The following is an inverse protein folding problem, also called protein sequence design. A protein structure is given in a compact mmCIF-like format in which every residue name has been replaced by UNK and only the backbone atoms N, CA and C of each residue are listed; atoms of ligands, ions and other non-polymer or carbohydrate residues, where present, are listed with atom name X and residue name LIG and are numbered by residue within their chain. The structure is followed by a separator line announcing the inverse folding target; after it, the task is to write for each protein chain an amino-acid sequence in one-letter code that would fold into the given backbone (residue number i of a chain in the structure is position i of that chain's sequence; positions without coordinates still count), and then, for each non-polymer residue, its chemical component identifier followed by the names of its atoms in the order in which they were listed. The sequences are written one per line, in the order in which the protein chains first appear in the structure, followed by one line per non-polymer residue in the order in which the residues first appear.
data_IF_312753216062
#
_entry.id   IF_312753216062
#
_cell.length_a   1.000
_cell.length_b   1.000
_cell.length_c   1.000
_cell.angle_alpha   90.00
_cell.angle_beta   90.00
_cell.angle_gamma   90.00
#
_symmetry.space_group_name_H-M   'P 1'
#
loop_
_entity.id
_entity.type
_entity.pdbx_description
1 polymer ?
#
# COMPACT_ATOMS: atom_id res chain seq x y z
N UNK A 1 -28.32 5.01 5.20
CA UNK A 1 -27.65 6.67 5.36
C UNK A 1 -28.03 7.50 4.66
N UNK A 2 -27.94 8.77 5.42
CA UNK A 2 -28.37 10.24 4.73
C UNK A 2 -27.12 11.06 4.67
N UNK A 3 -26.78 11.28 3.55
CA UNK A 3 -25.59 12.23 3.29
C UNK A 3 -26.16 13.83 2.80
N UNK A 4 -25.72 14.93 3.41
CA UNK A 4 -26.17 16.50 3.12
C UNK A 4 -24.93 17.09 2.83
N UNK A 5 -24.67 17.50 1.24
CA UNK A 5 -23.90 18.26 0.88
C UNK A 5 -23.99 19.55 0.66
N UNK A 6 -23.42 20.50 1.27
CA UNK A 6 -22.96 21.97 1.18
C UNK A 6 -22.16 22.25 -0.52
N UNK A 7 -22.49 23.12 -1.13
CA UNK A 7 -20.95 23.64 -2.12
C UNK A 7 -21.11 25.06 -2.13
N UNK A 8 -19.71 24.86 -2.15
CA UNK A 8 -19.77 26.67 -2.90
C UNK A 8 -19.94 27.31 -4.10
N UNK A 9 -19.80 28.27 -4.39
CA UNK A 9 -20.82 28.99 -6.06
C UNK A 9 -19.81 28.00 -6.80
N UNK A 10 -18.35 27.64 -6.96
CA UNK A 10 -17.48 26.97 -7.67
C UNK A 10 -18.17 25.35 -8.30
N UNK A 11 -19.06 24.82 -6.95
CA UNK A 11 -19.32 23.25 -7.00
C UNK A 11 -18.24 22.52 -6.22
N UNK A 12 -17.80 23.30 -5.22
CA UNK A 12 -17.16 22.41 -4.55
C UNK A 12 -17.50 22.25 -2.95
N UNK A 13 -17.32 20.92 -2.56
CA UNK A 13 -18.22 20.95 -1.64
C UNK A 13 -17.33 21.70 0.08
N UNK A 14 -18.32 22.41 0.55
CA UNK A 14 -17.49 23.00 1.67
C UNK A 14 -18.27 22.73 3.16
N UNK A 15 -19.47 21.61 2.92
CA UNK A 15 -19.74 20.69 3.93
C UNK A 15 -20.02 19.25 3.72
N UNK A 16 -20.28 18.94 4.31
CA UNK A 16 -20.72 17.30 3.82
C UNK A 16 -20.63 16.77 5.61
N UNK A 17 -22.50 16.64 5.78
CA UNK A 17 -22.95 15.76 6.95
C UNK A 17 -23.36 14.15 6.43
N UNK A 18 -22.74 13.28 7.06
CA UNK A 18 -23.25 12.21 6.72
C UNK A 18 -24.36 11.45 7.89
N UNK A 19 -25.20 10.59 8.30
CA UNK A 19 -25.88 10.22 9.02
C UNK A 19 -25.81 8.71 8.62
N UNK A 20 -25.12 7.74 9.96
CA UNK A 20 -25.04 6.65 9.48
C UNK A 20 -26.42 5.85 10.81
N UNK A 21 -27.15 5.25 10.17
CA UNK A 21 -28.66 4.58 10.88
C UNK A 21 -28.32 2.93 10.86
N UNK A 22 -28.50 3.14 12.14
CA UNK A 22 -28.68 0.85 11.96
C UNK A 22 -29.72 0.67 12.61
N UNK A 23 -30.66 -0.58 12.72
CA UNK A 23 -31.74 -0.24 12.96
C UNK A 23 -30.53 -1.21 14.83
N UNK A 24 -31.11 -0.77 15.85
CA UNK A 24 -31.06 -1.47 17.46
C UNK A 24 -29.77 -0.75 17.91
N UNK A 25 -28.75 -0.21 16.81
CA UNK A 25 -27.82 0.46 17.23
C UNK A 25 -27.80 2.47 17.11
N UNK A 26 -27.12 3.19 17.91
CA UNK A 26 -26.70 4.56 18.29
C UNK A 26 -26.31 5.08 16.52
N UNK A 27 -27.41 6.24 16.14
CA UNK A 27 -26.90 6.78 15.18
C UNK A 27 -26.03 7.64 15.38
N UNK A 28 -24.75 7.56 14.17
CA UNK A 28 -23.93 8.29 14.26
C UNK A 28 -23.62 9.65 12.52
N UNK A 29 -23.54 10.67 13.54
CA UNK A 29 -23.83 11.67 12.41
C UNK A 29 -22.08 12.27 12.30
N UNK A 30 -21.44 12.55 10.84
CA UNK A 30 -20.31 12.88 10.72
C UNK A 30 -20.72 14.49 10.26
N UNK A 31 -19.49 15.09 10.59
CA UNK A 31 -20.02 16.59 9.83
C UNK A 31 -18.14 16.55 9.36
N UNK A 32 -18.06 16.80 7.81
CA UNK A 32 -16.38 17.35 7.32
C UNK A 32 -16.85 18.47 6.98
N UNK A 33 -15.95 19.74 6.94
CA UNK A 33 -16.03 20.86 7.07
C UNK A 33 -14.49 21.13 5.93
N UNK A 34 -14.65 21.73 4.96
CA UNK A 34 -13.70 21.57 3.54
C UNK A 34 -13.32 23.42 3.63
N UNK A 35 -12.21 23.85 3.47
CA UNK A 35 -11.75 24.86 3.19
C UNK A 35 -10.82 25.00 2.37
N UNK A 36 -10.95 26.20 1.12
CA UNK A 36 -10.16 26.25 -0.14
C UNK A 36 -9.52 27.66 -0.33
N UNK A 37 -8.34 27.66 -1.22
CA UNK A 37 -8.25 28.76 -1.57
C UNK A 37 -8.45 29.08 -3.35
N UNK A 38 -7.78 30.44 -3.60
CA UNK A 38 -8.24 31.06 -4.43
C UNK A 38 -8.54 30.84 -5.75
N UNK A 39 -7.75 29.39 -5.67
CA UNK A 39 -7.54 28.13 -7.22
C UNK A 39 -8.42 27.09 -6.82
N UNK A 40 -9.31 27.16 -5.84
CA UNK A 40 -10.10 25.96 -5.38
C UNK A 40 -9.86 24.78 -5.25
N UNK A 41 -8.05 24.60 -4.38
CA UNK A 41 -7.74 23.47 -3.93
C UNK A 41 -7.65 23.68 -2.45
N UNK A 42 -7.64 22.24 -1.75
CA UNK A 42 -8.55 22.18 -0.30
C UNK A 42 -7.12 22.07 0.52
N UNK A 43 -7.54 23.45 1.36
CA UNK A 43 -6.33 23.76 2.43
C UNK A 43 -6.74 22.51 3.50
N UNK A 44 -7.87 22.94 3.98
CA UNK A 44 -8.07 22.46 5.46
C UNK A 44 -9.55 21.01 5.38
N UNK A 45 -9.63 20.52 6.15
CA UNK A 45 -10.86 19.22 6.52
C UNK A 45 -10.64 19.48 7.71
N UNK A 46 -12.07 19.53 8.42
CA UNK A 46 -12.10 19.50 9.83
C UNK A 46 -12.88 18.62 9.66
N UNK A 47 -13.66 17.74 10.72
CA UNK A 47 -13.90 16.86 10.91
C UNK A 47 -14.54 16.49 12.57
N UNK A 48 -15.89 16.09 12.56
CA UNK A 48 -16.93 16.42 13.97
C UNK A 48 -17.60 15.17 13.91
N UNK A 49 -17.64 14.31 15.01
CA UNK A 49 -18.02 13.05 15.44
C UNK A 49 -19.23 13.07 16.10
N UNK A 50 -20.69 13.16 16.25
CA UNK A 50 -21.86 13.08 16.59
C UNK A 50 -21.47 14.81 17.38
N UNK A 51 -21.60 14.92 19.03
CA UNK A 51 -21.14 16.73 19.48
C UNK A 51 -19.76 16.55 19.84
N UNK A 52 -18.95 16.09 19.54
CA UNK A 52 -17.75 15.72 20.33
C UNK A 52 -17.32 17.50 19.05
N UNK A 53 -15.95 17.68 19.60
CA UNK A 53 -15.42 18.79 19.32
C UNK A 53 -14.83 18.75 18.16
N UNK A 54 -14.72 20.20 16.77
CA UNK A 54 -14.11 19.52 16.01
C UNK A 54 -12.78 19.30 16.17
N UNK A 55 -12.33 18.32 14.84
CA UNK A 55 -10.82 18.30 14.80
C UNK A 55 -10.40 18.46 13.58
N UNK A 56 -8.87 18.64 13.48
CA UNK A 56 -8.53 19.10 12.14
C UNK A 56 -8.00 17.66 11.04
N UNK A 57 -8.44 17.19 10.27
CA UNK A 57 -8.29 15.73 9.99
C UNK A 57 -7.18 16.25 9.03
N UNK A 58 -6.49 16.63 7.70
CA UNK A 58 -5.58 17.41 7.30
C UNK A 58 -5.63 18.90 7.26
N UNK A 59 -4.52 19.74 7.37
CA UNK A 59 -4.16 20.76 6.85
C UNK A 59 -3.45 20.57 5.29
N UNK A 60 -3.45 21.62 4.50
CA UNK A 60 -2.78 21.56 3.00
C UNK A 60 -1.80 22.50 3.14
N UNK A 61 -0.39 22.47 2.38
CA UNK A 61 0.13 24.04 2.04
C UNK A 61 0.64 23.52 0.44
N UNK A 62 0.47 24.67 -0.47
CA UNK A 62 0.69 24.57 -1.94
C UNK A 62 1.81 25.72 -2.29
N UNK A 63 2.95 25.25 -3.28
CA UNK A 63 3.44 25.74 -3.82
C UNK A 63 3.21 27.06 -4.83
N UNK A 64 3.75 28.14 -5.40
CA UNK A 64 3.77 28.43 -6.52
C UNK A 64 3.14 28.16 -7.32
N UNK A 65 3.66 27.23 -7.58
CA UNK A 65 3.18 26.28 -8.70
C UNK A 65 1.58 25.49 -8.51
N UNK A 66 1.39 25.35 -7.25
CA UNK A 66 0.24 24.66 -6.76
C UNK A 66 0.26 23.47 -6.84
N UNK A 67 1.73 22.44 -6.27
CA UNK A 67 2.22 21.60 -6.37
C UNK A 67 1.66 21.18 -4.37
N UNK A 68 1.29 20.05 -3.87
CA UNK A 68 1.43 19.67 -2.17
C UNK A 68 2.94 20.38 -2.09
N UNK A 69 3.05 21.44 -0.88
CA UNK A 69 4.01 21.52 -0.63
C UNK A 69 3.96 21.22 1.26
N UNK A 70 3.05 20.70 1.81
CA UNK A 70 3.24 19.93 3.01
C UNK A 70 1.98 19.42 3.34
N UNK A 71 1.41 18.45 4.10
CA UNK A 71 0.29 18.00 4.46
C UNK A 71 0.81 17.74 5.41
N UNK A 72 0.07 18.28 7.15
CA UNK A 72 -0.46 17.93 7.97
C UNK A 72 -1.40 16.88 8.73
N UNK A 73 -1.43 15.61 9.56
CA UNK A 73 -2.49 15.19 9.25
C UNK A 73 -2.83 15.38 11.06
N UNK A 74 -4.86 15.04 11.39
CA UNK A 74 -5.07 15.40 12.66
C UNK A 74 -4.66 16.63 13.86
N UNK A 75 -4.26 17.56 13.20
CA UNK A 75 -3.48 18.74 13.58
C UNK A 75 -2.02 19.12 14.56
N UNK A 76 -1.99 17.63 14.28
CA UNK A 76 -0.44 16.93 14.70
C UNK A 76 0.71 16.84 14.33
N UNK A 77 1.66 17.59 14.68
CA UNK A 77 3.07 18.63 14.29
C UNK A 77 4.00 17.23 14.17
N UNK A 78 3.79 16.15 14.74
CA UNK A 78 4.51 15.12 14.58
C UNK A 78 4.21 14.40 13.33
N UNK A 79 2.90 14.61 12.65
CA UNK A 79 2.44 13.70 11.57
C UNK A 79 2.19 14.82 10.36
N UNK A 80 3.60 15.30 10.28
CA UNK A 80 3.70 16.84 8.96
C UNK A 80 4.66 15.68 8.16
N UNK A 81 4.56 16.29 6.90
CA UNK A 81 5.22 16.26 6.05
C UNK A 81 5.60 17.34 4.90
N UNK A 82 6.80 17.55 4.17
CA UNK A 82 7.13 18.47 3.66
C UNK A 82 7.66 18.07 2.55
N UNK A 83 7.39 18.35 1.27
CA UNK A 83 7.60 17.69 -0.03
C UNK A 83 8.48 18.97 -0.99
N UNK A 84 9.40 18.68 -1.37
CA UNK A 84 10.40 19.19 -2.42
C UNK A 84 10.42 18.63 -3.93
N UNK A 85 10.16 19.58 -4.84
CA UNK A 85 10.47 18.86 -6.09
C UNK A 85 11.52 19.10 -6.86
N UNK A 86 11.73 19.18 -8.11
CA UNK A 86 12.40 19.18 -8.74
C UNK A 86 12.00 19.90 -10.59
N UNK A 87 12.77 21.20 -11.04
CA UNK A 87 12.37 21.81 -11.78
C UNK A 87 10.73 21.25 -13.01
N UNK A 88 11.09 19.49 -13.10
CA UNK A 88 10.26 18.73 -13.76
C UNK A 88 9.38 18.17 -13.27
N UNK A 89 8.76 19.01 -11.53
CA UNK A 89 7.59 17.94 -11.02
C UNK A 89 7.86 16.91 -10.27
N UNK A 90 9.14 16.52 -10.58
CA UNK A 90 9.11 15.23 -9.56
C UNK A 90 9.77 15.32 -8.45
N UNK A 91 9.38 15.05 -7.55
CA UNK A 91 9.39 15.02 -6.27
C UNK A 91 11.25 14.20 -5.59
N UNK A 92 11.66 15.39 -5.10
CA UNK A 92 13.08 15.07 -4.55
C UNK A 92 13.26 14.62 -3.41
N UNK A 93 12.29 15.11 -2.03
CA UNK A 93 12.37 14.67 -1.18
C UNK A 93 10.63 14.84 -0.31
N UNK A 94 10.29 13.95 0.83
CA UNK A 94 9.70 14.01 1.86
C UNK A 94 10.06 14.09 3.16
N UNK A 95 9.95 15.14 4.00
CA UNK A 95 10.50 15.31 5.19
C UNK A 95 9.52 15.75 6.36
N UNK A 96 9.83 15.16 7.63
CA UNK A 96 8.84 14.75 8.47
C UNK A 96 9.40 14.13 9.70
N UNK A 97 8.42 15.00 10.87
CA UNK A 97 9.73 14.17 11.97
C UNK A 97 9.51 12.36 12.33
N UNK A 98 8.28 12.23 11.30
CA UNK A 98 8.45 10.52 11.80
C UNK A 98 8.58 9.40 10.52
N UNK A 99 9.45 10.07 9.67
CA UNK A 99 9.86 9.47 8.12
C UNK A 99 10.32 11.12 7.18
N UNK A 100 11.77 10.55 6.46
CA UNK A 100 12.16 11.15 5.58
C UNK A 100 12.46 10.50 4.24
N UNK A 101 12.36 10.94 3.21
CA UNK A 101 12.95 10.01 2.26
C UNK A 101 13.62 11.27 1.30
N UNK A 102 14.67 10.58 0.58
CA UNK A 102 15.50 11.80 -0.30
C UNK A 102 15.03 11.11 -2.13
N UNK A 103 15.01 11.38 -2.69
CA UNK A 103 14.69 10.62 -4.26
C UNK A 103 15.86 11.44 -5.15
N UNK A 104 17.05 10.55 -5.34
CA UNK A 104 17.78 11.44 -6.87
C UNK A 104 17.48 10.91 -7.86
N UNK A 105 18.02 11.27 -8.96
CA UNK A 105 17.91 11.04 -10.57
C UNK A 105 19.14 11.36 -11.41
N UNK A 106 19.23 12.43 -11.00
CA UNK A 106 20.70 13.07 -12.27
C UNK A 106 21.98 13.57 -11.13
N UNK A 107 21.53 13.44 -9.58
CA UNK A 107 22.32 14.30 -8.95
C UNK A 107 23.73 12.66 -8.72
N UNK A 108 24.55 12.75 -8.59
CA UNK A 108 25.98 12.29 -8.48
C UNK A 108 25.75 12.02 -7.15
N UNK A 109 26.04 10.06 -6.86
CA UNK A 109 25.95 9.64 -5.84
C UNK A 109 27.49 8.46 -6.13
N UNK A 110 27.97 8.36 -5.01
CA UNK A 110 29.27 7.04 -5.08
C UNK A 110 28.34 6.00 -5.84
N UNK A 111 28.89 5.21 -7.05
CA UNK A 111 28.08 4.13 -7.56
C UNK A 111 26.85 4.12 -8.39
N UNK A 112 26.48 5.25 -8.57
CA UNK A 112 24.83 5.55 -9.07
C UNK A 112 25.07 5.66 -10.48
N UNK A 113 24.40 5.28 -11.79
CA UNK A 113 24.46 5.78 -12.73
C UNK A 113 22.68 7.05 -13.03
N UNK A 114 23.58 8.24 -13.56
CA UNK A 114 22.23 9.00 -13.04
C UNK A 114 21.74 8.67 -14.46
N UNK A 115 20.35 8.93 -14.64
CA UNK A 115 19.32 8.94 -14.55
C UNK A 115 18.15 10.40 -14.91
N UNK A 116 18.10 10.28 -16.34
CA UNK A 116 17.43 11.87 -17.20
C UNK A 116 16.37 11.59 -17.78
N UNK A 117 15.85 10.05 -17.71
CA UNK A 117 14.44 9.77 -18.17
C UNK A 117 13.14 9.76 -17.01
N UNK A 118 13.40 10.21 -15.83
CA UNK A 118 12.52 10.26 -14.62
C UNK A 118 12.89 8.98 -13.79
N UNK A 119 13.99 7.99 -14.10
CA UNK A 119 14.28 6.76 -13.44
C UNK A 119 14.67 7.42 -12.11
N UNK A 120 14.83 6.87 -11.18
CA UNK A 120 14.85 7.30 -9.99
C UNK A 120 16.80 6.82 -9.82
N UNK A 121 17.62 7.27 -9.89
CA UNK A 121 18.85 6.73 -10.05
C UNK A 121 19.54 6.01 -8.25
N UNK A 122 18.64 6.83 -7.20
CA UNK A 122 19.03 6.18 -6.03
C UNK A 122 17.83 6.74 -4.76
N UNK A 123 17.47 5.95 -4.02
CA UNK A 123 16.50 6.99 -2.77
C UNK A 123 17.75 6.44 -1.11
N UNK A 124 17.30 7.28 -0.44
CA UNK A 124 17.53 6.83 0.95
C UNK A 124 16.42 7.33 1.73
N UNK A 125 16.52 7.45 3.07
CA UNK A 125 15.08 6.82 3.86
C UNK A 125 15.90 7.37 5.35
N UNK A 126 15.16 8.00 6.31
CA UNK A 126 15.03 7.35 8.08
C UNK A 126 13.98 7.40 8.36
N UNK A 127 13.33 6.34 9.08
CA UNK A 127 12.43 6.27 10.07
C UNK A 127 12.15 6.81 11.05
N UNK A 128 11.33 7.59 12.22
CA UNK A 128 11.40 7.83 13.62
C UNK A 128 12.48 8.58 13.89
N UNK A 129 13.48 8.02 14.94
CA UNK A 129 14.74 8.37 15.25
C UNK A 129 16.09 7.86 14.85
N UNK A 130 15.79 7.14 14.02
CA UNK A 130 16.87 6.87 13.30
C UNK A 130 18.37 7.97 12.85
N UNK A 131 19.26 7.87 13.10
CA UNK A 131 20.09 8.50 12.96
C UNK A 131 21.09 8.15 11.27
N UNK A 132 20.83 6.98 11.00
CA UNK A 132 21.54 6.88 9.47
C UNK A 132 20.79 6.65 8.63
N UNK A 133 20.76 7.39 7.56
CA UNK A 133 20.27 7.00 5.98
C UNK A 133 20.42 5.20 5.84
N UNK A 134 19.49 5.08 5.38
CA UNK A 134 19.23 3.39 4.85
C UNK A 134 18.91 4.15 3.34
N UNK A 135 19.23 2.76 2.52
CA UNK A 135 18.52 3.45 1.13
C UNK A 135 19.36 2.00 -0.01
N UNK A 136 18.86 2.70 -1.28
CA UNK A 136 18.87 1.70 -2.14
C UNK A 136 19.66 2.42 -3.28
N UNK A 137 20.99 2.00 -4.40
CA UNK A 137 21.04 2.44 -5.41
C UNK A 137 20.26 1.69 -6.79
N UNK A 138 19.81 2.07 -7.94
CA UNK A 138 19.01 1.46 -9.00
C UNK A 138 20.24 1.32 -10.09
N UNK A 139 20.24 0.12 -10.88
CA UNK A 139 20.57 -0.35 -12.07
C UNK A 139 18.95 -0.39 -13.17
N UNK A 140 19.35 -0.09 -14.41
CA UNK A 140 18.15 -0.27 -15.01
C UNK A 140 18.92 -1.01 -16.61
N UNK A 141 17.99 -1.66 -17.15
CA UNK A 141 18.10 -2.47 -18.19
C UNK A 141 17.75 -1.32 -19.98
N UNK A 142 18.25 -1.55 -21.12
CA UNK A 142 17.89 -0.33 -21.86
C UNK A 142 16.66 -0.22 -22.41
N UNK A 143 15.38 -0.96 -21.82
CA UNK A 143 14.27 -0.78 -22.05
C UNK A 143 13.58 0.20 -20.22
N UNK A 144 14.56 0.77 -19.69
CA UNK A 144 14.10 1.16 -18.47
C UNK A 144 13.33 0.52 -16.97
N UNK A 145 13.47 -0.86 -17.50
CA UNK A 145 13.39 -2.56 -16.41
C UNK A 145 14.23 -2.15 -15.61
N UNK A 146 14.05 -2.07 -14.20
CA UNK A 146 14.48 -2.13 -12.81
C UNK A 146 15.55 -3.87 -13.15
N UNK A 147 17.05 -3.35 -12.78
CA UNK A 147 17.65 -4.39 -12.90
C UNK A 147 18.73 -5.11 -11.25
N UNK A 148 18.61 -3.89 -10.95
CA UNK A 148 19.20 -4.00 -9.14
C UNK A 148 19.14 -2.64 -8.68
N UNK A 149 18.33 -3.53 -7.27
CA UNK A 149 18.27 -2.32 -6.12
C UNK A 149 19.22 -2.52 -4.90
N UNK A 150 20.20 -2.12 -4.86
CA UNK A 150 21.41 -2.74 -4.37
C UNK A 150 21.61 -1.81 -3.16
N UNK A 151 21.42 -2.16 -1.87
CA UNK A 151 20.86 -1.57 -0.24
C UNK A 151 22.27 -1.16 0.22
N UNK A 152 22.23 -0.26 1.15
CA UNK A 152 23.38 0.15 1.82
C UNK A 152 22.84 1.75 2.65
N UNK A 153 24.34 1.46 3.75
CA UNK A 153 23.42 2.27 5.01
C UNK A 153 24.55 3.87 4.58
N UNK A 154 24.22 5.03 5.55
CA UNK A 154 25.12 6.13 5.56
C UNK A 154 24.52 6.72 3.98
N UNK A 155 25.27 8.17 4.51
CA UNK A 155 24.85 9.11 3.70
C UNK A 155 25.30 8.87 1.70
N UNK A 156 26.37 8.10 2.00
CA UNK A 156 26.78 7.35 0.26
C UNK A 156 26.26 6.24 0.07
N UNK A 157 25.08 5.51 1.23
CA UNK A 157 25.00 4.20 0.82
C UNK A 157 26.07 2.75 0.33
N UNK A 158 27.08 2.87 1.51
CA UNK A 158 28.47 2.13 1.60
C UNK A 158 28.43 1.55 2.35
N UNK A 159 28.16 1.92 3.48
CA UNK A 159 27.88 1.12 4.96
C UNK A 159 27.31 -0.07 4.90
N UNK A 160 27.25 -1.17 5.67
CA UNK A 160 26.11 -2.08 5.62
C UNK A 160 25.92 -2.83 3.80
N UNK A 161 26.79 -2.77 2.84
CA UNK A 161 26.10 -2.86 1.61
C UNK A 161 25.21 -4.47 1.40
N UNK A 162 24.60 -4.65 0.26
CA UNK A 162 24.36 -5.99 -0.01
C UNK A 162 23.44 -6.47 0.91
N UNK A 163 22.70 -6.32 2.32
CA UNK A 163 21.83 -6.63 3.06
C UNK A 163 20.70 -7.06 2.63
N UNK A 164 19.85 -6.66 1.86
CA UNK A 164 18.37 -6.19 1.21
C UNK A 164 18.68 -6.12 0.09
N UNK A 165 19.55 -6.47 -0.81
CA UNK A 165 19.49 -6.11 -2.07
C UNK A 165 18.44 -7.19 -2.53
N UNK A 166 17.67 -6.43 -4.01
CA UNK A 166 17.40 -7.02 -4.82
C UNK A 166 17.36 -6.90 -6.89
N UNK A 167 17.32 -8.10 -7.04
CA UNK A 167 18.40 -8.38 -8.19
C UNK A 167 17.34 -8.95 -9.14
N UNK A 168 16.35 -8.32 -10.33
CA UNK A 168 15.98 -8.61 -11.65
C UNK A 168 16.98 -9.26 -12.33
N UNK A 169 17.42 -10.60 -12.46
CA UNK A 169 18.48 -11.26 -13.15
C UNK A 169 17.48 -11.29 -14.69
N UNK A 170 16.61 -11.62 -15.37
CA UNK A 170 16.14 -12.31 -15.72
C UNK A 170 14.54 -11.49 -16.97
N UNK A 171 14.55 -10.85 -17.65
CA UNK A 171 12.93 -10.13 -18.46
C UNK A 171 12.84 -11.64 -19.31
N UNK A 172 11.95 -11.49 -19.72
CA UNK A 172 11.19 -12.23 -21.23
C UNK A 172 11.03 -10.86 -21.74
N UNK A 173 10.29 -11.00 -23.38
CA UNK A 173 10.19 -10.38 -24.23
C UNK A 173 9.06 -9.44 -24.14
N UNK A 174 8.29 -9.50 -23.31
CA UNK A 174 6.96 -9.38 -23.07
C UNK A 174 7.32 -8.72 -21.72
N UNK A 175 7.96 -8.57 -20.81
CA UNK A 175 8.63 -7.71 -19.80
C UNK A 175 8.35 -8.64 -18.43
N UNK A 176 7.83 -9.95 -18.39
CA UNK A 176 7.39 -10.91 -17.25
C UNK A 176 9.06 -10.95 -16.64
N UNK A 177 8.86 -10.71 -15.13
CA UNK A 177 10.33 -11.29 -14.42
C UNK A 177 10.16 -12.54 -14.67
N UNK A 178 11.59 -12.77 -15.52
CA UNK A 178 12.11 -14.57 -15.22
C UNK A 178 12.62 -14.82 -14.06
N UNK A 179 13.54 -14.40 -13.42
CA UNK A 179 14.21 -14.40 -12.18
C UNK A 179 14.70 -12.94 -11.35
N UNK A 180 14.51 -13.38 -10.43
CA UNK A 180 14.36 -12.83 -8.72
C UNK A 180 15.28 -13.06 -7.63
N UNK A 181 16.43 -12.31 -7.43
CA UNK A 181 16.96 -13.14 -6.02
C UNK A 181 16.60 -11.87 -5.47
N UNK A 182 16.19 -12.25 -3.98
CA UNK A 182 16.67 -11.13 -2.85
C UNK A 182 16.95 -11.81 -1.67
N UNK A 183 17.89 -10.52 -1.30
CA UNK A 183 19.02 -10.77 -0.13
C UNK A 183 17.98 -10.25 1.46
N UNK A 184 18.23 -10.72 2.49
CA UNK A 184 17.59 -10.14 3.94
C UNK A 184 18.14 -11.20 4.65
N UNK A 185 17.80 -10.61 6.21
CA UNK A 185 18.28 -11.11 7.17
C UNK A 185 18.09 -12.49 7.57
N UNK A 186 19.25 -13.16 7.58
CA UNK A 186 19.19 -14.76 7.68
C UNK A 186 19.20 -15.61 9.48
N UNK A 187 19.94 -14.56 9.99
CA UNK A 187 19.86 -14.64 11.52
C UNK A 187 19.84 -13.66 12.02
N UNK A 188 20.04 -13.37 13.26
CA UNK A 188 19.83 -12.27 14.41
C UNK A 188 21.44 -11.59 13.96
N UNK A 189 22.51 -12.21 13.41
CA UNK A 189 24.00 -11.38 12.86
C UNK A 189 24.48 -11.56 11.42
N UNK A 190 23.70 -12.19 10.65
CA UNK A 190 23.94 -12.56 9.15
C UNK A 190 23.07 -12.00 8.36
N UNK A 191 23.26 -11.75 7.24
CA UNK A 191 22.93 -11.55 6.20
C UNK A 191 22.46 -12.66 4.33
N UNK A 192 22.13 -13.03 3.69
CA UNK A 192 22.12 -13.84 2.70
C UNK A 192 20.96 -13.93 2.35
N UNK A 193 21.31 -14.69 0.87
CA UNK A 193 20.26 -15.43 -0.60
C UNK A 193 19.04 -15.56 0.54
N UNK A 194 18.02 -14.88 0.50
CA UNK A 194 16.48 -15.50 1.29
C UNK A 194 15.72 -15.83 0.07
N UNK A 195 15.85 -15.53 -0.97
CA UNK A 195 14.97 -16.10 -2.29
C UNK A 195 15.70 -15.70 -3.37
N UNK A 196 15.61 -16.83 -4.67
CA UNK A 196 15.91 -16.95 -5.53
C UNK A 196 15.11 -17.57 -6.77
N UNK A 197 14.15 -16.85 -6.82
CA UNK A 197 13.21 -17.20 -7.69
C UNK A 197 13.34 -17.60 -9.07
N UNK A 198 12.82 -18.34 -9.93
CA UNK A 198 12.52 -18.57 -11.10
C UNK A 198 10.82 -19.17 -11.49
N UNK A 199 10.56 -17.75 -12.49
CA UNK A 199 9.10 -17.62 -12.45
C UNK A 199 8.68 -18.48 -13.98
N UNK A 200 8.15 -19.13 -14.51
CA UNK A 200 7.26 -19.87 -15.25
C UNK A 200 5.99 -19.22 -15.92
N UNK A 201 5.95 -19.23 -17.44
CA UNK A 201 4.86 -18.46 -17.62
C UNK A 201 4.06 -18.91 -18.57
N UNK A 202 2.87 -18.88 -18.66
CA UNK A 202 1.83 -19.14 -20.46
C UNK A 202 1.62 -17.96 -20.80
N UNK A 203 2.47 -17.42 -21.95
CA UNK A 203 2.21 -15.93 -21.84
C UNK A 203 2.30 -14.94 -21.15
N UNK A 204 1.54 -14.29 -20.89
CA UNK A 204 1.80 -13.61 -19.45
C UNK A 204 0.63 -14.21 -17.99
N UNK A 205 0.52 -15.10 -18.21
CA UNK A 205 0.10 -16.08 -16.89
C UNK A 205 1.26 -16.51 -16.13
N UNK A 206 1.44 -16.30 -15.02
CA UNK A 206 2.57 -16.85 -14.12
C UNK A 206 2.18 -18.87 -13.56
N UNK A 207 2.87 -19.49 -14.09
CA UNK A 207 2.33 -21.22 -13.80
C UNK A 207 3.12 -21.50 -12.55
N UNK A 208 4.28 -21.19 -12.23
CA UNK A 208 4.79 -21.57 -10.94
C UNK A 208 5.96 -20.08 -11.08
N UNK A 209 6.00 -20.58 -9.49
CA UNK A 209 7.35 -19.95 -8.78
C UNK A 209 7.94 -20.35 -8.39
N UNK A 210 9.80 -20.74 -8.41
CA UNK A 210 10.16 -22.02 -8.21
C UNK A 210 11.42 -21.49 -7.03
N UNK A 211 11.53 -21.58 -5.77
CA UNK A 211 12.68 -20.87 -5.09
C UNK A 211 13.57 -21.87 -5.08
N UNK A 212 14.50 -21.75 -5.37
CA UNK A 212 15.88 -22.82 -4.91
C UNK A 212 16.68 -22.20 -4.08
N UNK A 213 16.32 -20.77 -3.01
CA UNK A 213 17.60 -20.38 -2.12
C UNK A 213 17.00 -21.73 -0.91
N UNK A 214 18.14 -21.58 0.01
CA UNK A 214 18.39 -22.56 1.16
C UNK A 214 18.25 -21.75 2.75
N UNK A 215 18.26 -20.76 2.51
CA UNK A 215 18.16 -19.79 3.99
C UNK A 215 16.87 -19.15 3.84
N UNK A 216 16.23 -19.66 5.00
CA UNK A 216 15.09 -18.73 5.24
C UNK A 216 15.29 -17.40 5.67
N UNK A 217 14.30 -16.71 5.74
CA UNK A 217 14.15 -14.94 6.74
C UNK A 217 14.19 -15.34 8.09
N UNK A 218 14.72 -14.34 8.82
CA UNK A 218 14.99 -14.07 10.41
C UNK A 218 13.81 -13.43 10.83
N UNK A 219 13.02 -13.66 11.93
CA UNK A 219 12.02 -12.97 12.02
C UNK A 219 11.05 -12.67 11.61
N UNK A 220 10.29 -11.80 10.98
CA UNK A 220 9.61 -11.56 10.54
C UNK A 220 9.62 -10.54 9.68
N UNK A 221 10.90 -11.19 8.61
CA UNK A 221 11.09 -10.54 7.54
C UNK A 221 10.07 -11.36 6.16
N UNK A 222 10.59 -10.69 4.83
CA UNK A 222 9.49 -11.02 4.10
C UNK A 222 10.15 -12.33 2.87
N UNK A 223 9.35 -13.41 2.83
CA UNK A 223 10.21 -14.54 2.43
C UNK A 223 9.17 -14.95 1.25
N UNK A 224 9.39 -16.00 0.02
CA UNK A 224 8.36 -16.40 -0.88
C UNK A 224 8.50 -17.88 -0.02
N UNK A 225 7.31 -18.33 0.08
CA UNK A 225 6.69 -19.59 0.24
C UNK A 225 6.93 -20.51 -1.07
N UNK A 226 7.60 -21.12 -1.34
CA UNK A 226 7.70 -22.62 -2.66
C UNK A 226 6.66 -23.61 -1.33
N UNK A 227 5.64 -23.50 -1.14
CA UNK A 227 4.90 -24.38 -0.74
C UNK A 227 4.37 -25.75 -1.58
N UNK A 228 4.05 -25.58 -3.24
CA UNK A 228 3.90 -26.44 -3.97
C UNK A 228 4.53 -27.16 -4.75
N UNK A 229 6.01 -26.73 -5.02
CA UNK A 229 6.97 -27.11 -5.53
C UNK A 229 6.75 -27.96 -6.83
N UNK A 230 5.56 -27.53 -7.66
CA UNK A 230 5.30 -28.21 -8.94
C UNK A 230 5.05 -27.34 -10.64
N UNK A 231 5.30 -27.99 -11.58
CA UNK A 231 5.52 -27.45 -12.40
C UNK A 231 4.06 -26.04 -13.33
N UNK A 232 2.93 -26.51 -12.08
CA UNK A 232 1.84 -25.79 -12.50
C UNK A 232 1.57 -25.09 -10.87
N UNK A 233 2.00 -24.42 -10.61
CA UNK A 233 1.33 -24.03 -9.09
C UNK A 233 -0.16 -22.98 -9.30
N UNK A 234 -0.34 -22.30 -10.37
CA UNK A 234 -1.02 -20.76 -10.36
C UNK A 234 -2.06 -21.57 -11.88
N UNK A 235 -3.53 -21.78 -11.71
CA UNK A 235 -3.94 -21.75 -12.73
C UNK A 235 -5.62 -20.72 -13.06
N UNK A 236 -5.97 -20.20 -14.27
CA UNK A 236 -7.11 -19.09 -14.50
C UNK A 236 -7.76 -20.39 -15.24
N UNK A 237 -8.99 -19.02 -15.20
CA UNK A 237 -9.96 -19.32 -15.97
C UNK A 237 -10.08 -18.75 -17.52
N UNK A 238 -11.14 -18.86 -18.17
CA UNK A 238 -11.10 -18.29 -19.20
C UNK A 238 -10.89 -16.67 -19.67
N UNK A 239 -11.47 -15.92 -18.52
CA UNK A 239 -11.14 -14.62 -18.49
C UNK A 239 -9.84 -14.04 -17.93
N UNK A 240 -8.69 -14.94 -17.72
CA UNK A 240 -7.79 -14.69 -16.94
C UNK A 240 -7.92 -14.62 -15.70
N UNK A 241 -8.57 -14.84 -14.51
CA UNK A 241 -8.71 -14.84 -13.52
C UNK A 241 -8.20 -15.80 -12.75
N UNK A 242 -7.45 -15.62 -11.47
CA UNK A 242 -6.64 -16.92 -10.70
C UNK A 242 -7.88 -17.23 -10.35
N UNK A 243 -7.72 -18.33 -10.43
CA UNK A 243 -8.54 -19.59 -9.66
C UNK A 243 -8.04 -20.81 -8.94
N UNK A 244 -6.58 -20.95 -8.71
CA UNK A 244 -5.93 -21.61 -7.84
C UNK A 244 -5.10 -21.02 -7.48
N UNK A 245 -4.12 -20.83 -6.41
CA UNK A 245 -2.57 -21.03 -6.20
C UNK A 245 -2.24 -21.69 -4.73
N UNK A 246 -1.22 -22.84 -5.22
CA UNK A 246 -0.99 -23.80 -4.57
C UNK A 246 0.09 -23.43 -3.47
N UNK A 247 1.15 -22.06 -3.71
CA UNK A 247 1.58 -22.16 -2.92
C UNK A 247 1.05 -21.16 -1.68
N UNK A 248 -0.03 -20.59 -1.85
CA UNK A 248 -1.01 -19.87 -0.44
C UNK A 248 -2.04 -21.20 0.04
N UNK A 249 -1.43 -22.63 -0.70
CA UNK A 249 -2.70 -23.47 -0.09
C UNK A 249 -4.31 -23.18 -0.52
N UNK A 250 -4.38 -22.47 -1.85
CA UNK A 250 -5.49 -22.03 -2.38
C UNK A 250 -6.12 -23.05 -3.69
N UNK A 251 -6.99 -24.10 -3.09
CA UNK A 251 -8.06 -24.63 -3.41
C UNK A 251 -8.80 -24.23 -4.86
N UNK A 252 -9.15 -23.34 -4.95
CA UNK A 252 -10.43 -22.58 -5.56
C UNK A 252 -10.59 -21.12 -5.16
N UNK A 253 -10.74 -20.31 -6.02
CA UNK A 253 -11.13 -19.02 -6.38
C UNK A 253 -12.22 -18.76 -7.46
N UNK A 254 -13.63 -18.58 -7.05
CA UNK A 254 -15.01 -18.47 -7.35
C UNK A 254 -15.18 -16.59 -7.81
N UNK A 255 -15.67 -16.49 -9.10
CA UNK A 255 -16.23 -15.33 -9.81
C UNK A 255 -17.52 -14.60 -9.87
N UNK A 256 -17.85 -13.63 -9.45
CA UNK A 256 -18.96 -13.65 -9.62
C UNK A 256 -19.07 -12.76 -11.12
N UNK A 257 -20.45 -12.25 -11.79
CA UNK A 257 -20.56 -11.86 -13.23
C UNK A 257 -20.15 -10.29 -12.98
N UNK A 258 -20.19 -9.94 -12.36
CA UNK A 258 -18.99 -8.80 -12.44
C UNK A 258 -17.35 -8.61 -12.33
N UNK A 259 -16.98 -10.38 -12.69
CA UNK A 259 -15.53 -10.75 -12.75
C UNK A 259 -14.75 -10.20 -11.19
N UNK A 260 -15.48 -9.86 -10.21
CA UNK A 260 -15.03 -9.92 -9.19
C UNK A 260 -15.13 -11.38 -7.92
N UNK A 261 -14.08 -11.59 -7.34
CA UNK A 261 -13.78 -12.97 -6.57
C UNK A 261 -15.17 -12.81 -5.37
N UNK A 262 -15.94 -14.04 -5.47
CA UNK A 262 -17.11 -14.30 -4.74
C UNK A 262 -16.53 -14.89 -3.68
N UNK A 263 -15.55 -15.80 -3.59
CA UNK A 263 -15.12 -17.09 -2.66
C UNK A 263 -13.81 -17.67 -2.98
N UNK A 264 -12.89 -17.53 -1.85
CA UNK A 264 -11.60 -18.19 -2.10
C UNK A 264 -11.62 -19.74 -1.08
N UNK A 265 -11.33 -20.63 -1.12
CA UNK A 265 -10.87 -21.83 -0.27
C UNK A 265 -10.27 -22.53 -0.37
N UNK A 266 -9.46 -22.44 1.07
CA UNK A 266 -8.33 -23.32 1.08
C UNK A 266 -7.95 -24.65 1.47
N UNK A 267 -6.88 -25.14 0.86
CA UNK A 267 -7.38 -26.74 1.21
C UNK A 267 -7.32 -27.51 2.32
N UNK A 268 -7.50 -26.79 3.46
CA UNK A 268 -7.56 -26.98 5.00
C UNK A 268 -8.87 -26.41 5.15
N UNK A 269 -9.49 -26.22 4.36
CA UNK A 269 -11.18 -26.04 4.42
C UNK A 269 -11.82 -24.56 4.92
N UNK A 270 -10.44 -24.13 4.90
CA UNK A 270 -11.41 -22.28 5.37
C UNK A 270 -11.34 -21.52 4.49
N UNK A 271 -12.13 -20.83 4.82
CA UNK A 271 -13.00 -20.26 3.17
C UNK A 271 -12.54 -18.08 3.83
N UNK A 272 -13.05 -18.09 2.69
CA UNK A 272 -13.41 -16.55 2.29
C UNK A 272 -14.58 -16.35 1.64
N UNK A 273 -15.47 -15.85 1.55
CA UNK A 273 -16.79 -15.59 1.16
C UNK A 273 -16.82 -13.80 0.62
N UNK A 274 -17.22 -13.15 0.14
CA UNK A 274 -17.54 -11.91 -0.63
C UNK A 274 -19.16 -11.46 -1.05
N UNK A 275 -19.37 -10.55 -0.28
CA UNK A 275 -20.60 -9.95 -0.95
C UNK A 275 -20.49 -8.53 -1.66
N UNK A 276 -20.94 -8.55 -2.50
CA UNK A 276 -20.86 -7.30 -3.54
C UNK A 276 -22.38 -6.48 -3.89
N UNK A 277 -22.66 -5.47 -3.91
CA UNK A 277 -23.54 -4.54 -4.60
C UNK A 277 -23.82 -4.92 -6.20
N UNK A 278 -24.46 -4.37 -6.41
CA UNK A 278 -24.55 -4.27 -8.38
C UNK A 278 -23.91 -3.76 -9.47
N UNK A 279 -23.11 -2.57 -8.14
CA UNK A 279 -22.38 -1.46 -8.92
C UNK A 279 -20.93 -2.27 -8.56
N UNK A 280 -20.53 -3.23 -7.60
CA UNK A 280 -19.26 -4.11 -7.69
C UNK A 280 -18.78 -3.58 -6.29
N UNK A 281 -19.34 -2.34 -5.32
CA UNK A 281 -19.27 -2.19 -4.19
C UNK A 281 -19.36 -3.52 -3.26
N UNK A 282 -18.07 -3.72 -2.63
CA UNK A 282 -18.13 -4.38 -1.52
C UNK A 282 -18.91 -4.17 -0.73
N UNK A 283 -20.06 -5.09 0.15
CA UNK A 283 -21.00 -5.04 1.54
C UNK A 283 -20.12 -6.13 2.75
N UNK A 284 -19.72 -7.24 1.87
CA UNK A 284 -19.07 -7.81 2.92
C UNK A 284 -18.62 -9.39 3.07
N UNK A 285 -17.48 -9.06 3.52
CA UNK A 285 -16.32 -10.58 4.31
C UNK A 285 -16.52 -11.56 5.34
N UNK A 286 -16.83 -12.72 4.62
CA UNK A 286 -16.65 -13.97 6.07
C UNK A 286 -15.91 -14.67 5.59
N UNK A 287 -14.80 -15.02 7.09
CA UNK A 287 -13.52 -15.60 6.83
C UNK A 287 -14.38 -16.51 7.81
N UNK A 288 -13.89 -17.66 7.30
CA UNK A 288 -14.18 -18.97 8.08
C UNK A 288 -12.47 -20.01 8.08
N UNK A 289 -12.00 -19.96 9.63
CA UNK A 289 -10.90 -20.49 10.14
C UNK A 289 -11.13 -21.79 10.86
N UNK A 290 -11.28 -22.92 10.37
CA UNK A 290 -11.93 -23.89 11.72
C UNK A 290 -12.77 -23.56 11.50
N UNK A 291 -13.57 -23.78 12.86
CA UNK A 291 -14.93 -23.68 13.59
C UNK A 291 -15.30 -21.60 13.84
N UNK A 292 -14.48 -20.88 14.00
CA UNK A 292 -14.29 -19.56 14.02
C UNK A 292 -14.33 -18.88 12.45
N UNK A 293 -15.70 -17.84 12.84
CA UNK A 293 -16.35 -17.01 11.82
C UNK A 293 -16.03 -15.23 12.49
N UNK A 294 -15.40 -15.03 11.33
CA UNK A 294 -15.16 -12.99 11.21
C UNK A 294 -16.09 -13.05 10.20
N UNK A 295 -17.52 -12.26 10.52
CA UNK A 295 -17.97 -11.15 9.38
C UNK A 295 -17.09 -10.36 9.58
N UNK A 296 -17.29 -9.42 8.75
CA UNK A 296 -17.11 -7.71 8.36
C UNK A 296 -18.01 -7.20 7.29
N UNK A 297 -18.95 -6.12 7.71
CA UNK A 297 -19.69 -5.58 7.10
C UNK A 297 -19.10 -4.18 6.74
N UNK A 298 -19.25 -3.59 5.78
CA UNK A 298 -18.91 -2.61 4.98
C UNK A 298 -20.18 -1.77 4.83
N UNK A 299 -20.68 -0.65 5.37
CA UNK A 299 -21.89 0.25 5.31
C UNK A 299 -21.11 1.52 5.35
N UNK A 300 -20.52 2.00 3.99
CA UNK A 300 -20.25 3.30 3.59
C UNK A 300 -18.87 3.46 3.80
N UNK A 301 -18.20 3.90 5.07
CA UNK A 301 -17.40 4.53 5.74
C UNK A 301 -17.25 3.71 6.77
N UNK A 302 -18.23 3.52 7.04
CA UNK A 302 -18.53 2.38 8.70
C UNK A 302 -18.22 1.28 8.53
N UNK A 303 -17.18 0.51 9.33
CA UNK A 303 -16.70 -1.18 9.19
C UNK A 303 -17.06 -1.51 10.39
N UNK A 304 -18.01 -2.65 10.48
CA UNK A 304 -18.51 -3.47 12.06
C UNK A 304 -17.88 -5.21 11.31
N UNK A 305 -17.37 -5.30 12.87
CA UNK A 305 -17.09 -6.60 12.70
C UNK A 305 -17.88 -7.75 13.95
N UNK A 306 -18.50 -8.83 13.14
CA UNK A 306 -19.68 -9.31 13.63
C UNK A 306 -20.69 -8.52 14.90
N UNK A 307 -21.10 -7.53 13.40
CA UNK A 307 -22.22 -6.35 13.89
C UNK A 307 -21.70 -5.64 15.15
N UNK A 308 -20.57 -5.09 15.15
CA UNK A 308 -19.86 -4.34 16.48
C UNK A 308 -19.22 -3.09 15.58
N UNK A 309 -19.56 -2.48 15.67
CA UNK A 309 -18.59 -1.03 14.81
C UNK A 309 -17.46 -0.54 15.16
N UNK A 310 -16.14 -1.00 14.58
CA UNK A 310 -14.79 -0.79 14.93
C UNK A 310 -14.20 0.38 14.34
N UNK A 311 -14.62 0.95 13.30
CA UNK A 311 -13.93 1.83 12.43
C UNK A 311 -14.71 2.77 11.78
N UNK A 312 -14.75 4.04 11.35
CA UNK A 312 -15.48 4.67 10.81
C UNK A 312 -13.76 5.39 9.86
N UNK A 313 -13.73 5.09 8.70
CA UNK A 313 -12.88 5.44 7.81
C UNK A 313 -12.95 7.36 7.31
N UNK A 314 -11.85 7.79 7.38
CA UNK A 314 -11.77 9.17 7.02
C UNK A 314 -10.64 9.25 5.82
N UNK A 315 -10.07 10.75 5.51
CA UNK A 315 -9.00 10.83 4.64
C UNK A 315 -7.84 10.84 5.21
N UNK A 316 -8.06 10.94 6.55
CA UNK A 316 -6.92 10.95 7.47
C UNK A 316 -6.25 9.92 7.93
N UNK A 317 -7.33 9.00 7.86
CA UNK A 317 -7.24 7.23 8.29
C UNK A 317 -8.70 7.25 8.74
N UNK A 318 -8.80 6.46 10.40
CA UNK A 318 -10.08 6.34 10.85
C UNK A 318 -10.38 6.62 11.94
N UNK A 319 -11.31 6.61 12.45
CA UNK A 319 -11.60 6.57 13.85
C UNK A 319 -11.85 5.23 14.44
N UNK A 320 -11.35 5.01 15.39
CA UNK A 320 -11.51 3.71 16.05
C UNK A 320 -12.65 3.46 17.08
N UNK A 321 -13.41 2.23 17.04
CA UNK A 321 -14.25 1.96 18.36
C UNK A 321 -14.20 0.84 19.07
N UNK A 322 -14.24 0.74 20.40
CA UNK A 322 -15.07 2.22 21.17
C UNK A 322 -14.31 3.15 21.38
N UNK A 323 -13.33 3.51 21.34
CA UNK A 323 -12.31 4.37 22.01
C UNK A 323 -12.34 6.03 21.62
N UNK A 324 -12.91 5.96 20.62
CA UNK A 324 -13.18 7.25 19.59
C UNK A 324 -11.38 7.57 19.10
N UNK A 325 -10.50 7.01 19.30
CA UNK A 325 -9.35 7.11 18.62
C UNK A 325 -9.07 7.58 17.14
N UNK A 326 -8.69 8.71 16.91
CA UNK A 326 -8.17 9.28 15.35
C UNK A 326 -7.15 8.96 15.01
#
# INVERSE_FOLDING_TARGET
DLTCTLYSFTGKPTQVKQVHTVPGKETITEVRQHTYDHADRLLRTSYQLNTDAPVTLVDHVYDELGRLKSDRRNGNGKLRSDYAYNVRSWMKSVSGPLFSQTLNYQESMAGTILCYNGNISSMSWKAGSETTDRGYRFTYDGLSRLKDATYGEGNDLTTNPNRFNEQITGYDKMGNILKLKRYGQISSAAYGLVDDLSLTYNGNQLLAAKDIATSGVYGNGTDFKDGANQTTEYTYDKNGNLIKDLNKNISSIGYNCLNLPDQVIFGNGNSILYDYGADGTKLRTVHTTGSTTLTTDYCGNAVYENGVLKMLLNEAGYVSFPDKKY
#
